data_IF_903545785798
#
_entry.id   IF_903545785798
#
_cell.length_a   1.000
_cell.length_b   1.000
_cell.length_c   1.000
_cell.angle_alpha   90.00
_cell.angle_beta   90.00
_cell.angle_gamma   90.00
#
_symmetry.space_group_name_H-M   'P 1'
#
loop_
_entity.id
_entity.type
_entity.pdbx_description
1 polymer ?
#
# COMPACT_ATOMS: atom_id res chain seq x y z
N UNK A 1 -10.27 -3.69 14.97
CA UNK A 1 -9.97 -3.81 13.66
C UNK A 1 -9.51 -5.05 13.29
N UNK A 2 -9.18 -6.21 14.16
CA UNK A 2 -8.99 -7.62 13.85
C UNK A 2 -10.06 -8.41 13.45
N UNK A 3 -11.41 -7.74 14.17
CA UNK A 3 -12.81 -7.96 14.56
C UNK A 3 -13.37 -7.64 12.82
N UNK A 4 -13.44 -6.38 12.26
CA UNK A 4 -13.62 -6.18 10.82
C UNK A 4 -13.17 -6.60 10.18
N UNK A 5 -11.66 -7.38 10.32
CA UNK A 5 -11.08 -7.55 8.94
C UNK A 5 -11.76 -9.30 8.84
N UNK A 6 -12.60 -10.16 10.01
CA UNK A 6 -12.97 -11.37 10.31
C UNK A 6 -14.29 -11.40 9.45
N UNK A 7 -15.29 -9.94 9.00
CA UNK A 7 -16.12 -10.38 7.99
C UNK A 7 -15.84 -10.32 6.64
N UNK A 8 -15.22 -10.88 6.30
CA UNK A 8 -15.07 -11.33 5.00
C UNK A 8 -15.63 -12.61 4.51
N UNK A 9 -16.02 -12.66 3.43
CA UNK A 9 -16.80 -13.89 2.85
C UNK A 9 -16.47 -15.40 3.02
N UNK A 10 -17.39 -15.75 3.69
CA UNK A 10 -16.91 -17.51 3.98
C UNK A 10 -16.13 -18.27 2.70
N UNK A 11 -15.20 -18.75 2.92
CA UNK A 11 -14.42 -19.41 2.18
C UNK A 11 -12.77 -19.89 2.77
N UNK A 12 -12.44 -20.90 2.36
CA UNK A 12 -10.93 -21.29 3.04
C UNK A 12 -9.72 -20.88 1.66
N UNK A 13 -10.29 -19.40 1.60
CA UNK A 13 -9.18 -18.93 0.44
C UNK A 13 -8.54 -17.51 0.91
N UNK A 14 -6.87 -17.68 0.56
CA UNK A 14 -6.72 -16.26 1.34
C UNK A 14 -6.38 -15.34 0.83
N UNK A 15 -6.81 -14.24 1.42
CA UNK A 15 -7.52 -12.73 1.01
C UNK A 15 -6.17 -12.04 1.38
N UNK A 16 -6.31 -10.85 0.44
CA UNK A 16 -5.72 -9.70 1.50
C UNK A 16 -6.65 -8.40 1.17
N UNK A 17 -6.95 -7.99 2.76
CA UNK A 17 -7.53 -7.06 3.59
C UNK A 17 -6.87 -5.79 3.29
N UNK A 18 -7.23 -4.77 2.51
CA UNK A 18 -7.10 -3.22 3.19
C UNK A 18 -7.52 -2.65 3.89
N UNK A 19 -7.59 -1.97 5.16
CA UNK A 19 -7.83 -1.18 5.68
C UNK A 19 -7.26 0.29 5.53
N UNK A 20 -8.60 0.91 5.20
CA UNK A 20 -8.22 2.48 4.97
C UNK A 20 -8.64 3.47 6.20
N UNK A 21 -7.83 3.93 6.72
CA UNK A 21 -8.53 5.60 7.88
C UNK A 21 -8.52 6.50 7.06
N UNK A 22 -9.56 7.15 6.91
CA UNK A 22 -9.76 8.82 6.31
C UNK A 22 -11.14 9.14 6.65
N UNK A 23 -10.88 10.13 7.01
CA UNK A 23 -11.94 11.75 7.00
C UNK A 23 -12.55 11.73 6.05
N UNK A 24 -14.22 11.46 5.75
CA UNK A 24 -14.58 12.18 4.74
C UNK A 24 -15.25 13.12 4.28
N UNK A 25 -14.98 13.87 5.71
CA UNK A 25 -15.23 15.64 5.63
C UNK A 25 -14.09 16.39 5.56
N UNK A 26 -12.75 15.59 5.05
CA UNK A 26 -11.56 16.29 5.34
C UNK A 26 -11.64 17.50 3.97
N UNK A 27 -11.15 18.39 4.32
CA UNK A 27 -10.93 19.81 3.69
C UNK A 27 -9.72 20.27 3.26
N UNK A 28 -9.27 20.03 2.35
CA UNK A 28 -7.76 20.21 2.00
C UNK A 28 -7.48 21.77 2.03
N UNK A 29 -8.67 22.93 2.36
CA UNK A 29 -8.44 24.14 2.83
C UNK A 29 -8.15 24.59 3.86
N UNK A 30 -8.94 23.91 4.87
CA UNK A 30 -8.83 23.94 6.45
C UNK A 30 -8.25 22.33 7.10
N UNK A 31 -7.09 21.25 6.80
CA UNK A 31 -6.80 20.71 7.55
C UNK A 31 -6.13 20.14 8.91
N UNK A 32 -6.46 21.74 9.44
CA UNK A 32 -6.56 21.97 11.11
C UNK A 32 -7.53 21.47 11.72
N UNK A 33 -9.30 21.61 11.02
CA UNK A 33 -10.58 21.07 11.58
C UNK A 33 -10.66 19.84 12.31
N UNK A 34 -11.00 19.56 13.34
CA UNK A 34 -11.44 18.10 14.54
C UNK A 34 -11.74 17.33 13.09
N UNK A 35 -11.03 16.03 13.24
CA UNK A 35 -11.23 14.83 12.06
C UNK A 35 -12.32 14.10 12.98
N UNK A 36 -13.49 13.68 11.96
CA UNK A 36 -14.20 12.69 12.18
C UNK A 36 -13.66 11.21 11.67
N UNK A 37 -12.85 10.79 11.86
CA UNK A 37 -12.54 9.07 11.80
C UNK A 37 -12.86 8.80 10.99
N UNK A 38 -13.32 7.69 9.34
CA UNK A 38 -13.78 6.24 9.33
C UNK A 38 -12.92 5.32 8.82
N UNK A 39 -13.68 4.45 8.88
CA UNK A 39 -12.44 3.01 8.69
C UNK A 39 -13.32 2.42 7.62
N UNK A 40 -12.90 2.27 6.60
CA UNK A 40 -13.28 1.09 5.33
C UNK A 40 -12.39 0.36 5.32
N UNK A 41 -13.22 -1.42 4.89
CA UNK A 41 -12.61 -2.34 5.14
C UNK A 41 -12.78 -2.90 3.76
N UNK A 42 -12.06 -3.41 2.23
CA UNK A 42 -12.32 -4.04 1.44
C UNK A 42 -11.07 -5.28 1.83
N UNK A 43 -11.85 -6.62 0.90
CA UNK A 43 -11.12 -7.13 0.71
C UNK A 43 -11.38 -8.27 -0.31
N UNK A 44 -10.12 -8.75 -0.88
CA UNK A 44 -10.23 -9.22 -2.67
C UNK A 44 -9.66 -10.72 -2.18
N UNK A 45 -9.68 -11.89 -2.94
CA UNK A 45 -9.25 -12.93 -2.98
C UNK A 45 -7.77 -12.76 -3.69
N UNK A 46 -6.63 -13.77 -3.39
CA UNK A 46 -5.61 -13.45 -3.89
C UNK A 46 -5.54 -15.10 -4.65
N UNK A 47 -5.06 -15.51 -5.75
CA UNK A 47 -4.98 -16.78 -6.44
C UNK A 47 -4.03 -16.83 -6.19
N UNK A 48 -3.77 -18.43 -5.98
CA UNK A 48 -2.33 -19.39 -5.40
C UNK A 48 -1.75 -19.48 -6.32
N UNK A 49 -1.24 -18.27 -7.17
CA UNK A 49 -0.24 -18.26 -8.24
C UNK A 49 1.39 -17.62 -7.67
N UNK A 50 2.61 -18.51 -7.58
CA UNK A 50 3.79 -18.13 -7.56
C UNK A 50 4.39 -16.94 -8.38
N UNK A 51 4.19 -16.14 -7.98
CA UNK A 51 4.74 -14.72 -9.26
C UNK A 51 5.82 -15.30 -9.71
N UNK A 52 6.49 -15.18 -11.43
CA UNK A 52 7.70 -14.80 -11.90
C UNK A 52 8.74 -13.85 -11.06
N UNK A 53 10.21 -14.58 -11.23
CA UNK A 53 10.85 -13.36 -10.64
C UNK A 53 10.64 -12.16 -11.49
N UNK A 54 10.85 -10.61 -10.78
CA UNK A 54 10.47 -9.57 -11.25
C UNK A 54 11.96 -8.62 -11.26
N UNK A 55 11.85 -8.42 -12.53
CA UNK A 55 12.79 -7.03 -12.58
C UNK A 55 12.48 -5.64 -11.98
N UNK A 56 13.54 -5.03 -11.09
CA UNK A 56 13.46 -3.91 -10.30
C UNK A 56 14.36 -3.25 -11.32
N UNK A 57 13.78 -1.66 -11.18
CA UNK A 57 14.48 -0.44 -10.87
C UNK A 57 15.01 0.23 -9.36
N UNK A 58 16.19 0.71 -9.04
CA UNK A 58 16.17 1.23 -8.03
C UNK A 58 15.90 2.48 -8.12
N UNK A 59 15.48 3.40 -7.16
CA UNK A 59 15.02 5.08 -7.11
C UNK A 59 15.27 5.39 -5.72
N UNK A 60 15.96 6.22 -5.42
CA UNK A 60 16.09 7.14 -4.46
C UNK A 60 14.79 7.78 -4.23
N UNK A 61 13.89 7.54 -3.01
CA UNK A 61 12.39 8.08 -2.99
C UNK A 61 12.40 7.71 -1.54
N UNK A 62 11.80 8.34 -0.53
CA UNK A 62 11.20 8.36 1.03
C UNK A 62 9.49 9.01 0.49
N UNK A 63 8.92 8.62 1.37
CA UNK A 63 7.70 9.29 1.51
C UNK A 63 7.75 9.93 2.60
N UNK A 64 6.83 11.34 2.71
CA UNK A 64 7.18 12.48 3.51
C UNK A 64 6.61 12.20 5.14
N UNK A 65 6.25 11.48 5.68
CA UNK A 65 6.19 10.64 6.67
C UNK A 65 6.43 9.09 6.61
N UNK A 66 7.94 8.95 6.63
CA UNK A 66 8.37 7.39 5.55
C UNK A 66 7.57 6.18 7.19
N UNK A 67 7.85 6.44 8.39
CA UNK A 67 6.79 5.31 9.25
C UNK A 67 5.22 5.34 9.05
N UNK A 68 4.73 6.42 8.41
CA UNK A 68 3.52 6.37 8.59
C UNK A 68 3.07 5.58 6.63
N UNK A 69 1.51 4.82 7.05
CA UNK A 69 1.50 4.78 5.26
C UNK A 69 0.00 5.16 5.20
N UNK A 70 0.04 6.19 4.74
CA UNK A 70 -0.95 7.22 4.28
C UNK A 70 -1.17 6.88 2.45
N UNK A 71 -2.19 7.73 2.27
CA UNK A 71 -2.82 7.78 0.63
C UNK A 71 -1.90 8.82 -0.13
N UNK A 72 -1.00 9.45 0.26
CA UNK A 72 -0.38 10.34 -0.39
C UNK A 72 1.04 9.47 -1.57
N UNK A 73 0.47 8.67 -2.63
CA UNK A 73 0.78 7.94 -3.44
C UNK A 73 1.51 8.56 -4.66
N UNK A 74 1.28 10.16 -4.95
CA UNK A 74 1.90 10.11 -6.11
C UNK A 74 3.64 10.48 -6.59
N UNK A 75 3.97 10.38 -5.24
CA UNK A 75 5.59 9.95 -5.47
C UNK A 75 6.09 8.79 -5.75
N UNK A 76 5.27 8.01 -5.07
CA UNK A 76 5.39 6.56 -5.25
C UNK A 76 5.01 5.38 -6.25
N UNK A 77 3.74 6.48 -7.29
CA UNK A 77 3.54 5.47 -8.06
C UNK A 77 3.91 6.17 -9.41
N UNK A 78 4.39 7.79 -9.39
CA UNK A 78 5.16 8.66 -10.24
C UNK A 78 6.62 7.78 -10.43
N UNK A 79 7.20 6.88 -9.88
CA UNK A 79 8.77 5.80 -9.23
C UNK A 79 8.30 5.28 -10.29
N UNK A 80 7.39 4.09 -9.77
CA UNK A 80 6.72 3.25 -10.32
C UNK A 80 6.27 3.05 -11.59
N UNK A 81 5.82 3.79 -12.57
CA UNK A 81 5.54 4.39 -13.77
C UNK A 81 6.70 4.64 -14.63
N UNK A 82 7.77 5.38 -13.83
CA UNK A 82 8.86 5.55 -14.73
C UNK A 82 9.80 4.29 -14.87
N UNK A 83 9.59 3.49 -13.78
CA UNK A 83 10.39 2.37 -13.73
C UNK A 83 9.25 1.31 -14.83
N UNK A 84 8.31 1.33 -15.20
CA UNK A 84 7.83 0.22 -16.23
C UNK A 84 7.80 1.25 -17.86
N UNK A 85 7.98 2.34 -17.57
CA UNK A 85 8.49 2.67 -18.83
C UNK A 85 9.90 2.19 -19.29
N UNK A 86 10.57 2.08 -18.54
CA UNK A 86 11.79 1.79 -18.63
C UNK A 86 12.22 0.09 -18.77
N UNK A 87 11.12 -0.53 -18.78
CA UNK A 87 10.91 -2.00 -19.42
C UNK A 87 11.14 -2.80 -17.92
N UNK A 88 10.81 -1.96 -16.54
CA UNK A 88 10.96 -3.05 -15.15
C UNK A 88 9.90 -3.28 -14.98
N UNK A 89 9.33 -4.14 -14.06
CA UNK A 89 8.63 -4.32 -13.30
C UNK A 89 7.80 -4.40 -12.62
N UNK A 90 8.99 -3.33 -11.51
CA UNK A 90 8.68 -2.51 -10.40
C UNK A 90 9.53 -1.78 -9.98
N UNK A 91 9.70 -1.03 -8.75
CA UNK A 91 10.52 -0.24 -8.30
C UNK A 91 11.09 -0.71 -6.77
N UNK A 92 12.43 -0.51 -6.39
CA UNK A 92 12.93 -0.69 -5.34
C UNK A 92 13.14 0.74 -5.00
N UNK A 93 12.97 1.35 -3.24
CA UNK A 93 13.28 2.53 -3.19
C UNK A 93 14.49 2.94 -1.73
N UNK A 94 15.58 3.29 -2.59
CA UNK A 94 16.56 3.49 -1.64
C UNK A 94 16.48 4.32 -0.44
N UNK A 95 17.04 4.85 0.03
CA UNK A 95 18.00 6.29 1.04
C UNK A 95 19.37 6.85 -0.31
N UNK A 96 19.34 7.86 0.06
CA UNK A 96 20.76 8.89 -0.89
C UNK A 96 21.76 8.04 -0.17
N UNK A 97 22.22 7.04 0.61
CA UNK A 97 23.53 6.28 0.84
C UNK A 97 23.64 4.98 0.42
N UNK A 98 22.24 4.66 -0.32
CA UNK A 98 22.16 3.49 -1.02
C UNK A 98 21.84 2.24 -0.27
N UNK A 99 21.02 2.67 0.97
CA UNK A 99 19.84 1.40 1.69
C UNK A 99 18.94 1.51 1.29
N UNK A 100 18.49 0.28 1.46
CA UNK A 100 17.04 -0.10 0.75
C UNK A 100 15.96 0.17 2.34
N UNK A 101 14.77 1.09 1.86
CA UNK A 101 14.05 2.08 2.62
C UNK A 101 12.75 1.22 2.90
N UNK A 102 12.41 0.98 1.76
CA UNK A 102 10.99 -0.15 1.54
C UNK A 102 11.07 -0.43 0.45
N UNK A 103 10.59 -1.87 0.28
CA UNK A 103 9.37 -2.47 -0.71
C UNK A 103 8.20 -2.34 -0.53
N UNK A 104 6.90 -2.03 -1.75
CA UNK A 104 5.71 -1.82 -1.39
C UNK A 104 5.06 -3.52 -1.73
N UNK A 105 4.67 -3.94 -0.52
CA UNK A 105 4.64 -5.48 -0.20
C UNK A 105 3.45 -5.70 0.26
N UNK A 106 2.57 -6.23 -0.31
CA UNK A 106 0.95 -6.30 -0.23
C UNK A 106 1.00 -7.58 1.67
N UNK A 107 0.44 -7.51 2.20
CA UNK A 107 -0.17 -7.85 3.10
C UNK A 107 -1.26 -9.07 3.19
N UNK A 108 -1.03 -10.04 3.19
CA UNK A 108 -2.29 -10.69 2.90
C UNK A 108 -2.46 -11.92 4.34
N UNK A 109 -3.82 -11.96 4.10
CA UNK A 109 -4.55 -12.15 5.51
C UNK A 109 -4.93 -13.79 5.84
N UNK A 110 -4.35 -14.53 6.02
CA UNK A 110 -5.18 -16.04 5.70
C UNK A 110 -6.77 -16.39 6.58
N UNK A 111 -7.40 -16.64 5.76
CA UNK A 111 -8.63 -17.07 6.53
C UNK A 111 -8.55 -18.19 7.36
N UNK A 112 -8.99 -18.81 8.46
CA UNK A 112 -9.23 -20.07 8.96
C UNK A 112 -10.09 -19.78 10.31
#
# INVERSE_FOLDING_TARGET
MRSLVRHAPDGDSTAVARVTIFDPRLELGHPAAEAEPHIRVTVRPVGAVVPPPRTLRSAVYARDRQRIKHLGLFGAVHQRRTAQRNGFDNVVFTSADGIVSRFISRIAVAAG
#
